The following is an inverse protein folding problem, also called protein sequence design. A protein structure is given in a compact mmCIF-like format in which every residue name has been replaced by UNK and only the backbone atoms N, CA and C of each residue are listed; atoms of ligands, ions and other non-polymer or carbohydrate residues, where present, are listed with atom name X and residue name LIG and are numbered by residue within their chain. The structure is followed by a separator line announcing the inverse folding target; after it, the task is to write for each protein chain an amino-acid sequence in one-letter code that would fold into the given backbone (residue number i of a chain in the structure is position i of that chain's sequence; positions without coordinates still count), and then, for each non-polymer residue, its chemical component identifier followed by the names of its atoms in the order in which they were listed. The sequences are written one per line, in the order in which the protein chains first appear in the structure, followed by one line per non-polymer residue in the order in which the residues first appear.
data_IF_835618066480
#
_entry.id   IF_835618066480
#
_cell.length_a   1.000
_cell.length_b   1.000
_cell.length_c   1.000
_cell.angle_alpha   90.00
_cell.angle_beta   90.00
_cell.angle_gamma   90.00
#
_symmetry.space_group_name_H-M   'P 1'
#
loop_
_entity.id
_entity.type
_entity.pdbx_description
1 polymer ?
#
# COMPACT_ATOMS: atom_id res chain seq x y z
N UNK A 1 -73.29 -27.41 -14.36
CA UNK A 1 -72.44 -27.27 -14.88
C UNK A 1 -71.86 -26.01 -14.88
N UNK A 2 -71.31 -25.48 -13.46
CA UNK A 2 -70.64 -24.62 -12.78
C UNK A 2 -69.61 -24.01 -13.95
N UNK A 3 -69.67 -22.82 -14.65
CA UNK A 3 -68.29 -22.57 -15.52
C UNK A 3 -67.12 -22.08 -14.33
N UNK A 4 -66.23 -22.58 -14.56
CA UNK A 4 -64.83 -22.12 -13.60
C UNK A 4 -64.24 -21.04 -14.35
N UNK A 5 -64.59 -19.83 -14.19
CA UNK A 5 -63.82 -18.40 -14.35
C UNK A 5 -62.34 -18.57 -14.11
N UNK A 6 -61.39 -18.46 -14.80
CA UNK A 6 -60.37 -18.82 -14.72
C UNK A 6 -59.51 -17.22 -14.17
N UNK A 7 -58.96 -18.07 -12.60
CA UNK A 7 -58.87 -16.64 -12.04
C UNK A 7 -57.40 -15.81 -12.63
N UNK A 8 -57.70 -14.65 -12.86
CA UNK A 8 -56.63 -13.52 -13.61
C UNK A 8 -55.28 -13.70 -12.76
N UNK A 9 -54.36 -14.19 -12.81
CA UNK A 9 -53.22 -13.96 -12.16
C UNK A 9 -53.04 -12.86 -12.22
N UNK A 10 -52.93 -11.53 -12.02
CA UNK A 10 -52.77 -10.09 -12.18
C UNK A 10 -51.10 -9.96 -11.91
N UNK A 11 -50.33 -10.02 -12.75
CA UNK A 11 -48.96 -10.14 -12.65
C UNK A 11 -48.65 -8.71 -12.04
N UNK A 12 -48.33 -8.28 -10.66
CA UNK A 12 -48.05 -7.05 -10.40
C UNK A 12 -46.48 -6.70 -10.73
N UNK A 13 -46.76 -5.70 -11.70
CA UNK A 13 -45.23 -5.25 -11.78
C UNK A 13 -44.65 -4.62 -10.78
N UNK A 14 -43.90 -4.82 -9.66
CA UNK A 14 -43.33 -4.50 -9.05
C UNK A 14 -42.36 -2.89 -9.32
N UNK A 15 -42.44 -1.59 -8.79
CA UNK A 15 -41.60 -0.70 -9.25
C UNK A 15 -40.18 -0.87 -8.57
N UNK A 16 -39.15 -0.66 -9.25
CA UNK A 16 -37.74 -0.99 -9.09
C UNK A 16 -37.33 -0.58 -7.26
N UNK A 17 -38.07 0.74 -6.66
CA UNK A 17 -38.09 0.81 -5.18
C UNK A 17 -38.95 -0.05 -4.70
N UNK A 18 -39.83 -1.00 -4.82
CA UNK A 18 -40.60 -1.69 -4.03
C UNK A 18 -39.78 -2.91 -4.27
N UNK A 19 -39.06 -3.40 -5.46
CA UNK A 19 -38.20 -4.67 -5.32
C UNK A 19 -37.32 -4.09 -4.53
N UNK A 20 -36.15 -3.45 -4.34
CA UNK A 20 -35.33 -2.73 -3.36
C UNK A 20 -35.64 -3.39 -1.91
N UNK A 21 -36.58 -2.31 -1.91
CA UNK A 21 -37.18 -2.72 -0.16
C UNK A 21 -38.03 -3.95 -0.07
N UNK A 22 -38.53 -4.50 -0.76
CA UNK A 22 -38.85 -6.13 -0.16
C UNK A 22 -37.18 -6.59 0.00
N UNK A 23 -36.63 -6.78 -0.79
CA UNK A 23 -35.05 -7.28 -0.44
C UNK A 23 -34.17 -6.51 0.40
N UNK A 24 -34.71 -5.66 0.48
CA UNK A 24 -33.82 -4.83 1.69
C UNK A 24 -34.50 -5.37 3.47
N UNK A 25 -36.07 -5.13 3.09
CA UNK A 25 -36.85 -5.79 4.05
C UNK A 25 -36.60 -7.78 4.76
N UNK A 26 -35.91 -7.99 4.33
CA UNK A 26 -35.35 -9.79 4.72
C UNK A 26 -34.35 -9.42 5.59
N UNK A 27 -33.70 -8.26 5.81
CA UNK A 27 -32.36 -8.16 6.72
C UNK A 27 -32.52 -7.11 7.25
N UNK A 28 -33.40 -5.85 7.09
CA UNK A 28 -34.14 -5.03 7.95
C UNK A 28 -35.08 -4.56 8.18
N UNK A 29 -35.66 -3.91 9.54
CA UNK A 29 -36.65 -3.38 9.68
C UNK A 29 -36.78 -2.00 8.70
N UNK A 30 -37.44 -1.79 8.29
CA UNK A 30 -37.45 -0.97 6.93
C UNK A 30 -38.14 0.36 7.41
N UNK A 31 -38.07 1.40 7.70
CA UNK A 31 -38.46 2.24 8.41
C UNK A 31 -39.36 3.84 6.94
N UNK A 32 -39.35 4.70 7.29
CA UNK A 32 -39.75 5.71 6.50
C UNK A 32 -38.34 5.83 5.39
N UNK A 33 -39.03 6.42 4.01
CA UNK A 33 -38.37 7.06 3.05
C UNK A 33 -37.57 8.20 3.65
N UNK A 34 -36.36 8.37 3.20
CA UNK A 34 -35.43 9.40 3.85
C UNK A 34 -34.89 10.40 2.43
N UNK A 35 -34.42 11.44 2.78
CA UNK A 35 -34.02 12.26 1.44
C UNK A 35 -33.09 12.09 0.88
N UNK A 36 -33.47 10.92 -0.14
CA UNK A 36 -32.95 10.76 -1.35
C UNK A 36 -33.52 9.26 -2.36
N UNK A 37 -32.85 9.27 -3.29
CA UNK A 37 -33.84 7.97 -4.41
C UNK A 37 -32.97 6.93 -3.21
N UNK A 38 -34.14 5.73 -3.00
CA UNK A 38 -33.71 4.38 -2.84
C UNK A 38 -33.15 4.81 -1.40
N UNK A 39 -33.36 5.60 -0.42
CA UNK A 39 -33.18 5.70 0.79
C UNK A 39 -33.87 5.67 1.81
N UNK A 40 -33.93 4.93 3.25
CA UNK A 40 -34.63 3.98 3.95
C UNK A 40 -34.12 4.08 5.39
N UNK A 41 -34.48 5.24 6.48
CA UNK A 41 -34.34 4.46 7.56
C UNK A 41 -34.68 3.06 8.02
N UNK A 42 -32.87 2.04 8.95
CA UNK A 42 -33.67 0.86 8.65
C UNK A 42 -32.99 0.69 10.07
N UNK A 43 -33.63 -0.33 10.56
CA UNK A 43 -32.89 -1.64 11.83
C UNK A 43 -32.60 -2.70 11.80
N UNK A 44 -31.25 -3.23 11.75
CA UNK A 44 -30.94 -4.96 11.55
C UNK A 44 -31.78 -5.49 12.35
N UNK A 45 -32.60 -6.61 11.57
CA UNK A 45 -33.25 -7.91 11.89
C UNK A 45 -32.85 -8.31 13.42
N UNK A 46 -33.58 -9.11 14.26
CA UNK A 46 -33.29 -9.58 15.87
C UNK A 46 -32.27 -10.47 14.57
N UNK A 47 -31.01 -11.08 15.46
CA UNK A 47 -30.56 -11.80 14.81
C UNK A 47 -28.90 -11.87 13.83
N UNK A 48 -29.26 -10.48 13.59
CA UNK A 48 -27.93 -9.92 12.94
C UNK A 48 -27.44 -8.35 13.11
N UNK A 49 -26.14 -8.84 13.18
CA UNK A 49 -25.37 -7.03 12.92
C UNK A 49 -25.44 -6.42 12.02
N UNK A 50 -25.60 -4.72 11.75
CA UNK A 50 -26.06 -4.15 10.81
C UNK A 50 -24.75 -4.96 9.72
N UNK A 51 -23.15 -5.04 10.13
CA UNK A 51 -22.43 -5.99 9.17
C UNK A 51 -22.65 -7.02 8.33
N UNK A 52 -23.60 -7.94 9.09
CA UNK A 52 -24.03 -8.96 8.52
C UNK A 52 -25.13 -8.72 8.31
N UNK A 53 -26.19 -7.87 8.28
CA UNK A 53 -27.21 -7.78 7.65
C UNK A 53 -27.18 -6.37 6.23
N UNK A 54 -25.89 -5.86 6.24
CA UNK A 54 -25.46 -5.17 5.30
C UNK A 54 -24.92 -6.38 4.09
N UNK A 55 -23.87 -7.14 4.73
CA UNK A 55 -23.15 -7.60 3.46
C UNK A 55 -24.63 -8.85 3.03
N UNK A 56 -24.93 -9.71 3.57
CA UNK A 56 -26.64 -10.67 3.32
C UNK A 56 -27.30 -9.64 2.51
N UNK A 57 -27.76 -8.25 2.48
CA UNK A 57 -28.10 -7.44 1.44
C UNK A 57 -27.44 -7.04 0.32
N UNK A 58 -26.35 -6.87 0.42
CA UNK A 58 -25.01 -6.70 -1.18
C UNK A 58 -25.00 -7.92 -1.59
N UNK A 59 -24.55 -9.06 -1.40
CA UNK A 59 -25.33 -10.39 -2.03
C UNK A 59 -25.97 -10.55 -3.01
N UNK A 60 -27.44 -10.28 -2.75
CA UNK A 60 -28.82 -10.10 -3.32
C UNK A 60 -28.72 -8.77 -4.20
N UNK A 61 -28.47 -7.65 -3.94
CA UNK A 61 -28.16 -6.55 -4.89
C UNK A 61 -26.89 -6.82 -5.94
N UNK A 62 -26.05 -7.89 -5.61
CA UNK A 62 -24.75 -7.17 -6.97
C UNK A 62 -25.64 -8.19 -7.82
N UNK A 63 -26.30 -9.07 -8.17
CA UNK A 63 -27.20 -9.59 -9.07
C UNK A 63 -27.53 -8.82 -9.88
N UNK A 64 -28.62 -7.50 -9.36
CA UNK A 64 -29.12 -6.61 -9.71
C UNK A 64 -28.38 -5.26 -9.99
N UNK A 65 -26.89 -5.26 -9.53
CA UNK A 65 -26.02 -3.97 -10.17
C UNK A 65 -26.06 -3.06 -9.55
N UNK A 66 -26.37 -3.25 -7.95
CA UNK A 66 -26.82 -2.29 -7.23
C UNK A 66 -25.69 -2.64 -6.00
N UNK A 67 -25.56 -1.72 -5.10
CA UNK A 67 -24.98 -1.70 -3.47
C UNK A 67 -25.39 -0.72 -2.86
N UNK A 68 -26.09 -1.31 -2.06
CA UNK A 68 -26.37 -0.55 -0.84
C UNK A 68 -24.74 -0.21 0.45
N UNK A 69 -25.52 1.09 1.09
CA UNK A 69 -24.36 1.24 2.26
C UNK A 69 -25.62 1.65 3.10
N UNK A 70 -24.93 1.46 4.75
CA UNK A 70 -25.35 2.13 5.76
C UNK A 70 -24.65 3.42 6.09
N UNK A 71 -25.36 4.72 6.48
CA UNK A 71 -24.43 5.92 6.57
C UNK A 71 -24.60 6.14 8.65
N UNK A 72 -23.86 6.78 9.05
CA UNK A 72 -23.34 7.10 10.44
C UNK A 72 -24.23 7.65 11.46
N UNK A 73 -25.61 7.25 11.30
CA UNK A 73 -26.67 8.01 11.49
C UNK A 73 -27.52 7.07 12.83
N UNK A 74 -28.10 7.92 13.75
CA UNK A 74 -29.01 7.26 14.49
C UNK A 74 -30.25 7.33 14.07
N UNK A 75 -31.45 6.13 14.41
CA UNK A 75 -31.09 4.99 13.38
C UNK A 75 -30.32 5.39 12.18
N UNK A 76 -29.44 4.38 11.50
CA UNK A 76 -28.84 4.19 10.32
C UNK A 76 -29.95 4.58 9.04
N UNK A 77 -29.04 4.79 8.14
CA UNK A 77 -29.78 5.24 6.57
C UNK A 77 -29.18 4.45 5.52
N UNK A 78 -30.08 3.36 5.45
CA UNK A 78 -29.61 2.36 4.27
C UNK A 78 -29.84 2.91 2.64
N UNK A 79 -28.71 3.62 1.98
CA UNK A 79 -28.76 4.16 0.54
C UNK A 79 -28.56 3.06 -0.14
N UNK A 80 -29.00 2.99 -1.30
CA UNK A 80 -28.83 1.93 -2.73
C UNK A 80 -28.64 2.85 -3.82
N UNK A 81 -27.03 2.59 -4.48
CA UNK A 81 -26.48 2.98 -5.46
C UNK A 81 -26.25 1.90 -6.21
N UNK A 82 -25.98 2.27 -8.04
CA UNK A 82 -25.77 1.81 -8.37
C UNK A 82 -24.35 1.41 -8.41
N UNK A 83 -23.78 0.03 -8.68
CA UNK A 83 -22.58 -0.93 -8.50
C UNK A 83 -21.46 -0.05 -9.90
N UNK A 84 -20.83 0.41 -9.17
CA UNK A 84 -19.74 0.83 -10.42
C UNK A 84 -18.64 -0.41 -10.76
N UNK A 85 -18.43 -0.56 -11.98
CA UNK A 85 -17.70 -1.72 -12.12
C UNK A 85 -16.35 -1.43 -12.63
N UNK A 86 -15.06 -1.52 -11.82
CA UNK A 86 -14.15 -1.14 -12.49
C UNK A 86 -13.41 -1.88 -13.55
N UNK A 87 -12.56 -1.41 -14.00
CA UNK A 87 -11.21 -2.32 -15.12
C UNK A 87 -11.68 -3.74 -14.53
N UNK A 88 -11.70 -4.54 -15.48
CA UNK A 88 -11.37 -6.00 -15.39
C UNK A 88 -9.68 -6.69 -14.25
N UNK A 89 -9.76 -7.54 -13.87
CA UNK A 89 -9.04 -8.15 -12.90
C UNK A 89 -7.95 -8.66 -14.96
N UNK A 90 -6.41 -8.43 -14.72
CA UNK A 90 -6.00 -8.54 -15.78
C UNK A 90 -5.64 -10.00 -15.95
N UNK A 91 -5.77 -10.46 -17.07
CA UNK A 91 -5.83 -11.96 -17.77
C UNK A 91 -4.23 -12.35 -17.34
N UNK A 92 -3.93 -13.64 -16.87
CA UNK A 92 -3.11 -14.08 -16.08
C UNK A 92 -1.72 -13.91 -16.72
N UNK A 93 -1.92 -14.33 -18.20
CA UNK A 93 -0.60 -14.08 -19.18
C UNK A 93 -0.12 -12.57 -18.79
N UNK A 94 -1.13 -11.27 -19.07
CA UNK A 94 -0.33 -10.00 -18.72
C UNK A 94 0.28 -9.51 -18.04
N UNK A 95 -0.39 -10.48 -16.40
CA UNK A 95 0.26 -10.49 -15.36
C UNK A 95 1.62 -10.98 -14.92
N UNK A 96 1.34 -12.19 -15.59
CA UNK A 96 2.82 -12.63 -16.07
C UNK A 96 4.03 -12.42 -16.30
N UNK A 97 3.84 -11.64 -17.64
CA UNK A 97 4.44 -10.80 -18.40
C UNK A 97 5.03 -9.92 -17.90
N UNK A 98 4.22 -8.75 -17.19
CA UNK A 98 4.42 -7.97 -16.20
C UNK A 98 5.32 -8.28 -14.77
N UNK A 99 5.20 -9.08 -14.15
CA UNK A 99 5.92 -9.90 -13.13
C UNK A 99 7.65 -10.36 -13.71
N UNK A 100 7.54 -11.02 -14.92
CA UNK A 100 8.86 -11.68 -15.45
C UNK A 100 9.40 -10.51 -15.83
N UNK A 101 8.84 -9.35 -16.21
CA UNK A 101 9.87 -7.80 -16.88
C UNK A 101 10.35 -7.33 -15.09
N UNK A 102 9.35 -6.89 -14.17
CA UNK A 102 10.19 -6.63 -13.30
C UNK A 102 11.33 -7.50 -12.28
N UNK A 103 11.12 -8.83 -12.49
CA UNK A 103 12.19 -9.36 -12.39
C UNK A 103 13.44 -9.38 -12.88
N UNK A 104 13.08 -9.26 -14.53
CA UNK A 104 14.33 -9.27 -15.31
C UNK A 104 15.45 -7.84 -14.51
N UNK A 105 14.18 -6.98 -14.51
CA UNK A 105 14.45 -5.01 -14.24
C UNK A 105 15.25 -5.31 -12.29
N UNK A 106 14.82 -5.93 -11.65
CA UNK A 106 15.39 -6.20 -10.53
C UNK A 106 16.81 -6.98 -10.46
N UNK A 107 16.81 -8.23 -11.67
CA UNK A 107 17.89 -8.51 -11.49
C UNK A 107 19.01 -7.68 -12.32
N UNK A 108 18.53 -7.19 -13.29
CA UNK A 108 19.86 -5.90 -13.61
C UNK A 108 20.56 -5.02 -12.70
N UNK A 109 19.41 -4.69 -12.10
CA UNK A 109 19.29 -3.37 -10.95
C UNK A 109 20.54 -3.95 -9.83
N UNK A 110 20.05 -5.20 -9.40
CA UNK A 110 21.32 -5.52 -8.12
C UNK A 110 22.41 -5.96 -9.12
N UNK A 111 22.58 -6.55 -10.33
CA UNK A 111 23.59 -7.08 -11.28
C UNK A 111 24.52 -6.07 -11.29
N UNK A 112 24.39 -4.74 -11.57
CA UNK A 112 24.84 -3.35 -12.05
C UNK A 112 25.59 -3.25 -10.30
N UNK A 113 24.70 -3.06 -9.47
CA UNK A 113 25.09 -2.71 -7.84
C UNK A 113 26.05 -4.01 -7.26
N UNK A 114 26.06 -5.31 -7.81
CA UNK A 114 27.40 -6.50 -7.75
C UNK A 114 28.10 -6.04 -8.01
N UNK A 115 28.39 -5.80 -9.31
CA UNK A 115 29.79 -5.36 -10.19
C UNK A 115 30.25 -3.79 -9.79
N UNK A 116 28.84 -2.75 -9.21
CA UNK A 116 29.54 -1.57 -8.77
C UNK A 116 30.51 -1.82 -7.31
N UNK A 117 30.30 -2.78 -6.58
CA UNK A 117 30.67 -2.93 -5.36
C UNK A 117 32.01 -4.19 -5.36
N UNK A 118 32.36 -4.67 -6.74
CA UNK A 118 32.88 -5.48 -6.95
C UNK A 118 33.03 -6.84 -6.13
N UNK A 119 32.17 -7.54 -5.84
CA UNK A 119 31.56 -8.76 -5.47
C UNK A 119 32.24 -9.93 -6.21
N UNK A 120 33.18 -10.74 -5.76
CA UNK A 120 33.48 -11.65 -6.45
C UNK A 120 32.50 -12.73 -7.04
N UNK A 121 32.73 -13.18 -8.12
CA UNK A 121 31.89 -14.20 -8.87
C UNK A 121 30.78 -13.58 -10.23
N UNK A 122 29.86 -14.25 -10.65
CA UNK A 122 29.21 -13.53 -11.62
C UNK A 122 28.27 -12.70 -10.76
N UNK A 123 28.42 -11.57 -11.31
CA UNK A 123 27.21 -10.58 -10.52
C UNK A 123 25.91 -10.53 -10.57
N UNK A 124 25.49 -11.09 -12.17
CA UNK A 124 23.89 -11.27 -11.94
C UNK A 124 23.43 -12.22 -11.96
N UNK A 125 24.32 -13.75 -11.14
CA UNK A 125 23.34 -14.92 -10.73
C UNK A 125 23.83 -14.66 -9.22
N UNK A 126 24.49 -13.83 -8.33
CA UNK A 126 24.48 -12.76 -7.13
C UNK A 126 22.68 -12.57 -6.91
N UNK A 127 22.81 -11.34 -7.98
CA UNK A 127 21.37 -10.43 -7.75
C UNK A 127 20.43 -11.35 -8.22
N UNK A 128 20.24 -12.19 -8.79
CA UNK A 128 19.57 -13.39 -9.16
C UNK A 128 19.04 -13.88 -7.45
N UNK A 129 19.88 -14.33 -6.90
CA UNK A 129 19.84 -15.29 -5.22
C UNK A 129 19.41 -14.08 -4.42
N UNK A 130 20.36 -13.33 -4.06
CA UNK A 130 20.10 -12.13 -3.04
C UNK A 130 19.51 -10.92 -3.18
N UNK A 131 19.39 -10.98 -4.48
CA UNK A 131 18.14 -9.37 -4.42
C UNK A 131 17.26 -9.96 -5.21
N UNK A 132 16.84 -9.94 -6.42
CA UNK A 132 15.95 -10.51 -7.43
C UNK A 132 14.71 -11.24 -6.74
N UNK A 133 15.32 -12.33 -6.26
CA UNK A 133 14.51 -13.84 -5.83
C UNK A 133 13.87 -13.51 -4.63
N UNK A 134 14.84 -12.87 -3.02
CA UNK A 134 14.29 -12.21 -1.97
C UNK A 134 12.92 -11.16 -1.70
N UNK A 135 13.63 -10.21 -2.65
CA UNK A 135 12.02 -8.81 -3.10
C UNK A 135 11.16 -10.03 -3.84
N UNK A 136 11.25 -10.49 -5.04
CA UNK A 136 10.21 -11.33 -5.35
C UNK A 136 9.05 -12.18 -4.26
N UNK A 137 10.04 -13.23 -4.04
CA UNK A 137 9.15 -13.88 -2.95
C UNK A 137 8.00 -13.01 -1.67
N UNK A 138 8.85 -11.60 -1.36
CA UNK A 138 8.60 -10.63 -0.32
C UNK A 138 7.23 -10.31 -1.29
N UNK A 139 7.31 -10.03 -2.41
CA UNK A 139 6.09 -8.84 -3.27
C UNK A 139 5.32 -9.86 -3.02
N UNK A 140 5.42 -11.20 -3.58
CA UNK A 140 4.87 -12.23 -3.66
C UNK A 140 3.49 -12.98 -2.67
N UNK A 141 4.28 -12.75 -1.37
CA UNK A 141 3.64 -12.85 0.00
C UNK A 141 3.14 -11.58 0.40
N UNK A 142 3.14 -10.40 0.01
CA UNK A 142 2.72 -9.23 0.29
C UNK A 142 1.11 -8.99 -0.40
N UNK A 143 1.56 -9.61 -1.69
CA UNK A 143 0.40 -9.46 -2.82
C UNK A 143 -0.89 -10.91 -2.76
N UNK A 144 -0.45 -11.66 -1.68
CA UNK A 144 -1.12 -12.93 -1.51
C UNK A 144 -1.75 -12.73 -0.52
N UNK A 145 -1.11 -12.02 0.57
CA UNK A 145 -1.24 -11.76 1.90
C UNK A 145 -2.80 -10.89 1.69
N UNK A 146 -2.52 -9.50 0.99
CA UNK A 146 -3.92 -8.25 0.60
C UNK A 146 -5.10 -9.20 -0.37
N UNK A 147 -4.70 -10.15 -1.09
CA UNK A 147 -5.45 -11.38 -1.53
C UNK A 147 -6.17 -12.17 -0.77
N UNK A 148 -5.81 -12.61 -0.32
CA UNK A 148 -6.57 -13.00 0.76
C UNK A 148 -7.48 -12.53 2.13
N UNK A 149 -6.96 -11.35 2.54
CA UNK A 149 -7.66 -10.56 2.93
C UNK A 149 -8.72 -10.07 2.84
N UNK A 150 -8.97 -9.79 1.19
CA UNK A 150 -9.53 -8.98 0.25
C UNK A 150 -10.88 -10.19 -0.06
N UNK A 151 -10.51 -11.21 -0.04
CA UNK A 151 -11.39 -12.43 -0.07
C UNK A 151 -11.77 -12.83 1.04
N UNK A 152 -11.45 -12.81 1.73
CA UNK A 152 -12.03 -12.79 3.43
C UNK A 152 -13.16 -11.72 3.37
N UNK A 153 -13.03 -10.55 3.25
CA UNK A 153 -13.89 -9.48 3.04
C UNK A 153 -15.05 -9.64 1.87
N UNK A 154 -15.32 -9.87 1.23
CA UNK A 154 -15.87 -9.88 0.09
C UNK A 154 -15.67 -9.60 -1.06
N UNK A 155 -14.51 -9.18 -1.29
CA UNK A 155 -13.77 -8.20 -2.09
C UNK A 155 -12.56 -9.05 -3.33
N UNK A 156 -13.66 -8.63 -4.90
CA UNK A 156 -12.82 -9.55 -5.73
C UNK A 156 -11.24 -8.59 -6.25
N UNK A 157 -10.21 -9.63 -5.91
CA UNK A 157 -9.05 -8.22 -6.22
C UNK A 157 -8.29 -9.70 -7.15
N UNK A 158 -7.42 -9.77 -7.74
CA UNK A 158 -6.64 -10.09 -8.30
C UNK A 158 -4.97 -10.07 -7.56
N UNK A 159 -3.93 -10.33 -8.12
CA UNK A 159 -2.38 -10.35 -7.64
C UNK A 159 -2.15 -8.71 -8.05
N UNK A 160 -1.38 -8.46 -6.70
CA UNK A 160 -0.45 -6.96 -7.49
C UNK A 160 0.28 -7.33 -8.35
N UNK A 161 -0.23 -5.81 -8.80
CA UNK A 161 1.01 -5.28 -10.15
C UNK A 161 2.59 -4.79 -9.20
N UNK A 162 3.21 -5.44 -10.07
CA UNK A 162 4.80 -4.97 -9.60
C UNK A 162 4.75 -3.74 -10.54
N UNK A 163 5.59 -2.27 -10.36
CA UNK A 163 5.78 -1.77 -11.45
C UNK A 163 7.35 -1.26 -11.24
N UNK A 164 7.97 -2.48 -12.73
CA UNK A 164 9.52 -2.03 -12.83
C UNK A 164 9.72 -0.79 -13.29
N UNK A 165 11.14 -0.08 -12.34
CA UNK A 165 11.53 1.32 -12.68
C UNK A 165 13.15 0.73 -13.57
N UNK A 166 13.12 1.33 -14.68
CA UNK A 166 14.46 1.13 -15.40
C UNK A 166 15.26 1.89 -15.11
N UNK A 167 16.48 1.74 -15.18
CA UNK A 167 17.56 3.14 -14.80
C UNK A 167 17.91 3.38 -15.59
N UNK A 168 17.28 4.94 -15.72
CA UNK A 168 17.25 5.97 -16.78
C UNK A 168 18.16 6.96 -15.95
N UNK A 169 19.27 8.10 -16.44
CA UNK A 169 19.51 8.42 -16.04
C UNK A 169 19.06 10.49 -16.32
N UNK A 170 18.60 10.95 -15.75
CA UNK A 170 19.61 11.69 -14.69
C UNK A 170 18.47 10.73 -13.47
N UNK A 171 16.86 10.63 -13.81
CA UNK A 171 16.22 9.38 -12.68
C UNK A 171 16.71 8.53 -12.45
N UNK A 172 17.53 7.80 -11.56
CA UNK A 172 18.25 6.58 -11.84
C UNK A 172 17.74 6.37 -10.54
N UNK A 173 16.87 4.97 -10.22
CA UNK A 173 15.92 4.35 -9.36
C UNK A 173 16.55 3.06 -9.36
N UNK A 174 17.19 3.39 -8.13
CA UNK A 174 18.73 1.58 -8.04
C UNK A 174 18.21 0.26 -8.36
N UNK A 175 16.51 0.39 -7.70
CA UNK A 175 16.17 -0.81 -6.97
C UNK A 175 15.43 -1.67 -8.15
N UNK A 176 15.28 -1.29 -9.44
CA UNK A 176 14.65 -1.66 -10.62
C UNK A 176 13.13 -1.99 -10.69
N UNK A 177 12.69 -1.83 -9.32
CA UNK A 177 11.08 -1.77 -8.78
C UNK A 177 10.73 -0.54 -7.44
N UNK A 178 9.43 -0.31 -8.64
CA UNK A 178 9.40 0.84 -7.39
C UNK A 178 8.16 1.06 -6.52
N UNK A 179 7.36 -0.04 -6.69
CA UNK A 179 6.28 -0.50 -5.66
C UNK A 179 5.29 -1.86 -6.41
N UNK A 180 4.30 -1.81 -5.58
CA UNK A 180 3.40 -2.64 -5.58
C UNK A 180 1.87 -2.13 -5.58
N UNK A 181 0.97 -2.19 -7.22
CA UNK A 181 -0.05 -1.49 -7.15
C UNK A 181 -1.25 -2.52 -7.64
N UNK A 182 -2.80 -2.16 -6.74
CA UNK A 182 -3.62 -2.85 -6.92
C UNK A 182 -4.41 -2.66 -8.19
N UNK A 183 -4.97 -3.84 -8.90
CA UNK A 183 -5.63 -4.15 -10.47
C UNK A 183 -6.66 -2.93 -10.52
N UNK A 184 -7.62 -2.99 -9.48
CA UNK A 184 -8.67 -2.08 -8.91
C UNK A 184 -8.60 -1.05 -8.55
N UNK A 185 -8.87 0.46 -9.31
CA UNK A 185 -9.32 1.48 -8.52
C UNK A 185 -9.90 1.36 -7.19
N UNK A 186 -9.72 2.36 -6.23
CA UNK A 186 -10.22 1.94 -4.82
C UNK A 186 -12.12 2.46 -5.00
N UNK A 187 -12.01 3.25 -5.94
CA UNK A 187 -13.74 3.54 -6.49
C UNK A 187 -14.28 2.75 -6.20
N UNK A 188 -13.76 1.52 -6.90
CA UNK A 188 -14.38 0.39 -7.45
C UNK A 188 -14.31 -0.96 -6.31
N UNK A 189 -13.44 -0.71 -4.98
CA UNK A 189 -13.67 -1.28 -4.08
C UNK A 189 -14.67 -0.96 -2.95
N UNK A 190 -15.41 -2.29 -2.65
CA UNK A 190 -16.23 -1.97 -1.61
C UNK A 190 -15.89 -2.72 -0.26
N UNK A 191 -15.73 -1.62 0.29
CA UNK A 191 -15.20 -2.72 2.02
C UNK A 191 -15.97 -2.21 2.83
N UNK A 192 -16.28 -3.81 3.80
CA UNK A 192 -17.45 -3.21 4.68
C UNK A 192 -17.62 -2.28 5.64
N UNK A 193 -16.46 -2.43 6.10
CA UNK A 193 -16.22 -1.15 7.16
C UNK A 193 -15.08 -0.57 7.31
N UNK A 194 -14.76 0.10 8.54
CA UNK A 194 -13.10 0.76 8.24
C UNK A 194 -12.39 0.39 9.20
N UNK A 195 -12.58 -0.93 9.65
CA UNK A 195 -11.49 -2.03 10.47
C UNK A 195 -10.79 -3.19 8.97
N UNK A 196 -11.60 -3.16 8.51
CA UNK A 196 -11.40 -4.33 7.49
C UNK A 196 -10.60 -3.73 6.07
N UNK A 197 -10.98 -2.34 6.12
CA UNK A 197 -10.45 -1.32 5.19
C UNK A 197 -8.71 -0.73 5.70
N UNK A 198 -8.50 -0.17 6.96
CA UNK A 198 -7.33 -0.08 7.30
C UNK A 198 -6.22 -1.50 7.53
N UNK A 199 -6.69 -2.81 7.79
CA UNK A 199 -6.49 -4.08 8.14
C UNK A 199 -6.05 -4.26 6.01
N UNK A 200 -6.80 -4.55 5.36
CA UNK A 200 -6.44 -4.64 3.96
C UNK A 200 -5.22 -3.79 3.83
N UNK A 201 -5.30 -2.40 3.67
CA UNK A 201 -4.20 -1.61 3.18
C UNK A 201 -2.81 -1.66 3.82
N UNK A 202 -3.03 -1.80 5.02
CA UNK A 202 -2.19 -1.94 5.99
C UNK A 202 -0.81 -3.14 5.61
N UNK A 203 -1.77 -4.44 5.01
CA UNK A 203 -0.60 -5.66 4.54
C UNK A 203 0.03 -5.40 3.77
N UNK A 204 0.29 -4.61 2.83
CA UNK A 204 1.48 -4.65 2.11
C UNK A 204 2.76 -3.86 2.44
N UNK A 205 2.18 -2.35 3.13
CA UNK A 205 3.65 -1.74 3.60
C UNK A 205 4.01 -2.28 4.61
N UNK A 206 3.50 -2.79 5.86
CA UNK A 206 3.81 -4.10 7.36
C UNK A 206 4.50 -5.21 6.63
N UNK A 207 3.90 -6.09 5.26
CA UNK A 207 4.69 -6.95 4.89
C UNK A 207 6.36 -6.64 4.49
N UNK A 208 6.04 -5.73 3.85
CA UNK A 208 7.42 -5.11 3.14
C UNK A 208 8.67 -4.62 4.03
N UNK A 209 8.05 -3.53 5.28
CA UNK A 209 8.89 -3.26 6.44
C UNK A 209 9.16 -4.09 7.07
N UNK A 210 8.50 -5.53 7.43
CA UNK A 210 8.91 -6.56 8.53
C UNK A 210 9.98 -7.06 7.99
N UNK A 211 10.06 -7.74 6.76
CA UNK A 211 10.61 -8.40 6.13
C UNK A 211 12.19 -7.68 5.86
N UNK A 212 11.63 -6.67 4.98
CA UNK A 212 12.93 -5.99 4.85
C UNK A 212 14.08 -5.61 5.84
N UNK A 213 13.52 -5.17 6.69
CA UNK A 213 14.63 -4.22 8.24
C UNK A 213 15.12 -5.85 8.56
N UNK A 214 14.84 -6.93 8.43
CA UNK A 214 15.73 -8.16 8.71
C UNK A 214 16.81 -8.69 7.93
N UNK A 215 16.18 -8.54 6.52
CA UNK A 215 16.99 -8.79 5.14
C UNK A 215 18.08 -7.85 5.50
N UNK A 216 17.48 -6.30 5.62
CA UNK A 216 18.73 -5.19 5.25
C UNK A 216 19.99 -5.75 6.48
N UNK A 217 19.43 -5.77 7.89
CA UNK A 217 20.25 -6.47 8.67
C UNK A 217 21.20 -7.59 8.83
N UNK A 218 20.58 -8.46 8.14
CA UNK A 218 21.27 -9.72 7.71
C UNK A 218 22.50 -9.33 6.55
N UNK A 219 22.03 -8.46 5.66
CA UNK A 219 22.78 -8.21 4.07
C UNK A 219 24.09 -7.88 4.92
N UNK A 220 24.14 -6.37 5.70
CA UNK A 220 24.95 -5.75 6.30
C UNK A 220 25.87 -6.32 6.90
N UNK A 221 25.45 -7.56 8.05
CA UNK A 221 26.35 -9.06 8.49
C UNK A 221 26.96 -9.35 7.45
N UNK A 222 26.52 -9.61 6.29
CA UNK A 222 27.27 -10.63 5.10
C UNK A 222 28.13 -9.67 4.54
N UNK A 223 27.95 -8.18 4.62
CA UNK A 223 28.74 -7.50 3.80
C UNK A 223 30.32 -6.96 4.29
N UNK A 224 31.37 -7.58 3.62
CA UNK A 224 32.72 -7.58 4.21
C UNK A 224 32.91 -6.15 4.56
N UNK A 225 33.94 -6.23 5.82
CA UNK A 225 34.36 -5.03 6.44
C UNK A 225 35.57 -3.92 5.64
N UNK A 226 35.85 -4.43 5.32
CA UNK A 226 36.93 -3.78 4.08
C UNK A 226 36.44 -3.97 2.79
N UNK A 227 36.29 -2.69 2.42
CA UNK A 227 36.05 -2.48 0.78
C UNK A 227 36.65 -3.35 -0.51
N UNK A 228 36.19 -3.42 -1.66
CA UNK A 228 36.91 -4.25 -2.75
C UNK A 228 37.48 -2.74 -3.48
N UNK A 229 38.78 -3.70 -4.09
CA UNK A 229 39.97 -2.60 -4.39
C UNK A 229 39.69 -1.96 -5.10
N UNK A 230 38.13 -2.36 -6.22
CA UNK A 230 37.86 -1.67 -7.03
C UNK A 230 37.00 -0.74 -7.06
N UNK A 231 36.85 -0.54 -5.92
CA UNK A 231 35.90 0.62 -5.83
C UNK A 231 35.95 2.12 -6.29
N UNK A 232 35.55 2.16 -7.44
CA UNK A 232 35.76 3.36 -8.70
C UNK A 232 35.10 5.19 -7.93
N UNK A 233 33.91 4.53 -7.91
CA UNK A 233 32.99 5.59 -7.14
C UNK A 233 32.31 4.84 -6.12
N UNK A 234 31.55 5.37 -4.67
CA UNK A 234 30.71 4.99 -4.28
C UNK A 234 30.04 5.15 -4.69
N UNK A 235 28.71 4.04 -5.27
CA UNK A 235 27.63 3.78 -6.41
C UNK A 235 26.73 4.71 -5.29
N UNK A 236 26.13 4.84 -4.31
CA UNK A 236 24.93 5.48 -3.33
C UNK A 236 25.47 6.01 -2.07
N UNK A 237 25.03 6.65 -1.69
CA UNK A 237 25.14 6.60 -0.03
C UNK A 237 23.74 6.65 0.21
N UNK A 238 23.25 5.37 0.77
CA UNK A 238 21.92 4.63 1.33
C UNK A 238 22.06 5.01 2.79
N UNK A 239 21.55 5.70 2.93
CA UNK A 239 20.43 6.17 4.22
C UNK A 239 19.90 4.29 4.66
N UNK A 240 20.10 3.73 5.53
CA UNK A 240 19.52 2.99 5.95
C UNK A 240 18.10 3.63 7.06
N UNK A 241 17.07 2.60 6.98
CA UNK A 241 16.18 3.42 8.08
C UNK A 241 16.22 3.88 9.40
N UNK A 242 16.37 4.53 10.48
CA UNK A 242 16.35 4.74 11.80
C UNK A 242 17.04 3.10 12.41
N UNK A 243 15.61 2.05 12.28
CA UNK A 243 15.54 0.99 13.41
C UNK A 243 16.93 0.18 13.04
N UNK A 244 17.01 -0.03 11.27
CA UNK A 244 18.37 -0.76 11.36
C UNK A 244 19.69 -0.03 11.76
N UNK A 245 19.98 0.94 11.73
CA UNK A 245 20.71 2.03 11.75
C UNK A 245 21.34 1.65 13.29
N UNK A 246 19.90 2.13 13.98
CA UNK A 246 20.30 1.56 15.52
C UNK A 246 20.76 0.28 15.55
N UNK A 247 20.33 -0.63 15.37
CA UNK A 247 20.55 -2.23 15.41
C UNK A 247 21.96 -2.53 15.17
N UNK A 248 22.20 -1.92 13.76
CA UNK A 248 23.54 -2.14 13.37
C UNK A 248 24.95 -1.88 14.14
N UNK A 249 24.67 -0.22 14.13
CA UNK A 249 25.07 0.26 15.84
C UNK A 249 25.71 -0.18 17.09
N UNK A 250 24.61 -0.89 17.25
CA UNK A 250 24.69 -1.87 18.48
C UNK A 250 25.47 -3.49 18.53
N UNK A 251 24.99 -3.90 16.96
CA UNK A 251 25.71 -5.53 16.69
C UNK A 251 26.72 -5.50 16.23
N UNK A 252 27.12 -4.53 15.04
CA UNK A 252 27.97 -4.63 14.24
C UNK A 252 29.28 -3.95 14.80
N UNK A 253 29.50 -2.16 14.27
CA UNK A 253 29.99 -1.74 14.69
C UNK A 253 29.98 -0.21 14.52
N UNK A 254 31.18 1.00 15.09
CA UNK A 254 30.87 1.87 14.53
C UNK A 254 30.61 2.59 13.08
N UNK A 255 31.37 1.37 12.23
CA UNK A 255 31.70 1.80 11.06
C UNK A 255 30.94 0.98 9.64
N UNK A 256 29.87 0.45 10.55
CA UNK A 256 28.56 -0.30 9.85
C UNK A 256 27.89 1.07 8.65
N UNK A 257 28.03 2.43 8.71
CA UNK A 257 27.87 3.20 7.80
C UNK A 257 28.33 3.30 6.51
N UNK A 258 29.53 3.11 7.07
CA UNK A 258 30.48 3.05 5.37
C UNK A 258 30.07 1.57 4.89
N UNK A 259 30.36 0.96 5.45
CA UNK A 259 29.69 -0.16 4.81
C UNK A 259 27.93 -0.39 3.89
N UNK A 260 27.72 0.77 4.02
CA UNK A 260 26.21 0.66 3.21
C UNK A 260 26.66 1.29 2.08
N UNK A 261 27.41 1.51 1.71
CA UNK A 261 28.79 1.99 0.14
C UNK A 261 28.98 0.37 -0.50
N UNK A 262 29.42 -0.31 0.17
CA UNK A 262 29.10 -1.48 -0.84
C UNK A 262 28.35 -2.69 -0.19
N UNK A 263 27.14 -2.80 0.15
CA UNK A 263 26.04 -3.31 1.19
C UNK A 263 25.87 -4.58 0.82
N UNK A 264 26.01 -5.43 1.08
CA UNK A 264 25.66 -7.09 0.05
C UNK A 264 24.83 -6.91 -0.25
N UNK A 265 24.25 -8.05 -1.44
CA UNK A 265 23.16 -7.59 -2.33
C UNK A 265 21.79 -8.00 -1.24
N UNK A 266 21.57 -8.77 -0.60
CA UNK A 266 20.70 -9.14 0.30
C UNK A 266 20.58 -7.84 1.26
N UNK A 267 21.41 -7.32 1.33
CA UNK A 267 21.12 -5.69 2.43
C UNK A 267 20.46 -4.93 1.81
N UNK A 268 21.01 -4.48 0.21
CA UNK A 268 19.81 -4.01 -0.72
C UNK A 268 18.38 -3.93 -1.25
N UNK A 269 18.38 -5.33 -1.12
CA UNK A 269 17.29 -5.94 -1.45
C UNK A 269 16.34 -5.61 0.06
N UNK A 270 16.76 -5.52 1.43
CA UNK A 270 15.81 -5.49 2.54
C UNK A 270 15.65 -3.47 2.84
N UNK A 271 16.87 -2.81 2.10
CA UNK A 271 16.56 -1.77 2.00
C UNK A 271 15.43 -1.34 0.81
N UNK A 272 15.51 -1.76 -0.13
CA UNK A 272 14.47 -1.37 -1.45
C UNK A 272 13.03 -1.68 -0.56
N UNK A 273 12.81 -3.15 -0.19
CA UNK A 273 12.03 -3.49 0.84
C UNK A 273 10.93 -2.66 1.63
N UNK A 274 12.28 -1.97 2.61
CA UNK A 274 11.92 -1.01 3.74
C UNK A 274 11.22 0.24 3.43
N UNK A 275 12.19 1.11 2.25
CA UNK A 275 11.62 2.23 1.66
C UNK A 275 10.38 1.86 0.38
N UNK A 276 10.23 0.75 -0.22
CA UNK A 276 9.13 1.20 -0.49
C UNK A 276 7.78 0.88 0.43
N UNK A 277 8.09 -0.40 1.30
CA UNK A 277 6.78 -0.30 2.75
C UNK A 277 6.41 1.44 3.26
N UNK A 278 7.59 2.43 3.57
CA UNK A 278 7.57 3.38 3.91
C UNK A 278 6.81 4.69 2.93
N UNK A 279 7.43 4.61 1.63
CA UNK A 279 6.35 5.22 1.01
C UNK A 279 5.15 4.97 0.55
N UNK A 280 4.74 3.84 0.74
CA UNK A 280 3.10 3.11 0.53
C UNK A 280 2.72 3.64 2.05
N UNK A 281 3.30 3.92 3.07
CA UNK A 281 2.58 4.77 4.03
C UNK A 281 2.06 5.93 4.13
N UNK A 282 3.23 6.69 3.10
CA UNK A 282 3.02 7.99 3.18
C UNK A 282 1.60 8.53 2.78
N UNK A 283 1.04 9.63 3.60
CA UNK A 283 -0.52 9.94 3.26
C UNK A 283 -0.74 10.50 1.77
N UNK A 284 0.03 10.15 0.52
CA UNK A 284 -0.48 10.38 -0.60
C UNK A 284 -1.57 10.03 -1.37
N UNK A 285 -2.54 10.66 -2.25
CA UNK A 285 -3.82 10.57 -2.56
C UNK A 285 -3.92 9.03 -3.13
N UNK A 286 -4.27 7.67 -2.54
CA UNK A 286 -4.58 7.08 -3.74
C UNK A 286 -3.32 5.30 -3.30
N UNK A 287 -2.39 6.20 -2.26
CA UNK A 287 -1.67 5.11 -1.19
C UNK A 287 -2.20 4.25 -0.80
N UNK A 288 -1.41 2.97 0.15
CA UNK A 288 -2.29 2.30 1.20
C UNK A 288 -2.57 3.38 2.34
N UNK A 289 -1.73 4.07 2.63
CA UNK A 289 -1.47 5.20 3.91
C UNK A 289 -2.41 6.15 3.85
N UNK A 290 -2.60 6.91 3.23
CA UNK A 290 -4.18 7.63 2.52
C UNK A 290 -4.95 6.81 2.92
N UNK A 291 -5.06 5.79 2.44
CA UNK A 291 -6.83 5.10 2.82
C UNK A 291 -6.85 4.72 4.15
N UNK A 292 -5.65 4.17 4.88
CA UNK A 292 -5.81 4.01 6.56
C UNK A 292 -5.99 5.27 7.52
N UNK A 293 -5.19 6.51 6.71
CA UNK A 293 -5.64 7.47 7.70
C UNK A 293 -7.69 7.39 6.95
N UNK A 294 -7.87 7.87 5.40
CA UNK A 294 -9.33 7.58 5.68
C UNK A 294 -10.15 6.59 6.70
N UNK A 295 -9.56 5.24 6.79
CA UNK A 295 -10.78 4.47 8.05
C UNK A 295 -10.39 4.74 9.38
N UNK A 296 -9.23 5.43 9.34
CA UNK A 296 -8.40 6.40 10.88
C UNK A 296 -9.96 7.65 11.19
N UNK A 297 -9.42 8.69 10.38
CA UNK A 297 -10.11 9.99 10.28
C UNK A 297 -11.70 9.74 10.23
N UNK A 298 -12.12 8.71 9.44
CA UNK A 298 -13.37 8.92 9.08
C UNK A 298 -13.62 9.37 7.56
N UNK A 299 -14.27 9.27 7.11
CA UNK A 299 -14.96 9.67 5.36
C UNK A 299 -15.00 11.20 5.17
N UNK A 300 -15.65 12.28 6.94
CA UNK A 300 -15.94 13.44 6.64
C UNK A 300 -14.69 14.03 6.88
N UNK A 301 -14.01 13.58 8.12
CA UNK A 301 -12.45 14.69 8.46
C UNK A 301 -11.58 14.15 7.44
N UNK A 302 -11.45 13.10 6.26
CA UNK A 302 -10.23 12.69 5.74
C UNK A 302 -10.73 13.41 4.40
N UNK A 303 -11.99 13.80 4.28
CA UNK A 303 -12.48 15.01 2.46
C UNK A 303 -12.41 16.19 3.30
N UNK A 304 -12.64 16.60 4.27
CA UNK A 304 -11.80 17.84 4.57
C UNK A 304 -10.76 18.79 4.39
N UNK A 305 -10.86 19.94 3.00
CA UNK A 305 -9.79 20.73 2.62
C UNK A 305 -8.89 20.95 3.28
N UNK A 306 -9.39 21.26 5.21
CA UNK A 306 -8.10 21.52 5.92
C UNK A 306 -7.07 20.51 6.21
N UNK A 307 -7.73 19.21 5.92
CA UNK A 307 -7.27 17.79 6.82
C UNK A 307 -6.57 17.31 5.39
N UNK A 308 -6.98 17.83 4.49
CA UNK A 308 -6.36 17.66 3.41
C UNK A 308 -4.90 18.17 2.89
N UNK A 309 -4.98 19.26 3.14
CA UNK A 309 -3.95 20.10 2.97
C UNK A 309 -2.73 19.86 4.06
N UNK A 310 -3.27 19.81 5.00
CA UNK A 310 -2.46 19.52 6.67
C UNK A 310 -1.30 17.92 6.11
N UNK A 311 -1.75 16.54 5.75
CA UNK A 311 -1.99 15.87 5.23
C UNK A 311 -0.12 15.93 3.78
N UNK A 312 -1.03 16.35 2.70
CA UNK A 312 -0.61 17.02 1.69
C UNK A 312 1.28 17.82 2.17
N UNK A 313 1.12 18.96 3.04
CA UNK A 313 1.86 19.56 3.28
C UNK A 313 2.97 18.75 4.14
N UNK A 314 2.51 18.14 5.32
CA UNK A 314 3.40 16.76 6.04
C UNK A 314 4.24 15.98 4.93
N UNK A 315 3.71 15.81 3.90
CA UNK A 315 3.93 14.76 3.18
C UNK A 315 5.26 15.05 2.05
N UNK A 316 5.12 16.24 1.56
CA UNK A 316 5.80 16.90 0.87
C UNK A 316 7.07 17.58 1.91
N UNK A 317 6.34 18.33 3.12
CA UNK A 317 7.53 18.37 4.16
C UNK A 317 8.68 17.14 4.06
N UNK A 318 8.43 16.29 4.67
CA UNK A 318 8.97 15.25 4.96
C UNK A 318 9.58 14.91 3.50
N UNK A 319 9.40 14.23 2.29
CA UNK A 319 10.18 14.11 1.08
C UNK A 319 11.07 15.28 0.80
N UNK A 320 10.68 16.60 0.89
CA UNK A 320 11.47 17.59 0.64
C UNK A 320 12.91 17.53 1.71
N UNK A 321 12.56 16.84 2.82
CA UNK A 321 13.61 16.69 4.00
C UNK A 321 15.03 15.77 4.33
N UNK A 322 14.14 14.35 3.55
CA UNK A 322 14.92 13.63 3.13
C UNK A 322 15.68 13.56 1.76
N UNK A 323 14.78 14.27 0.61
CA UNK A 323 15.84 15.35 -0.50
C UNK A 323 16.96 15.73 0.14
N UNK A 324 16.96 17.02 0.75
CA UNK A 324 18.14 17.78 1.40
C UNK A 324 19.10 17.24 1.72
N UNK A 325 18.57 15.84 2.80
CA UNK A 325 19.71 15.31 3.63
C UNK A 325 20.28 14.15 3.00
N UNK A 326 19.86 13.64 1.58
CA UNK A 326 20.69 12.70 0.91
C UNK A 326 20.85 13.31 -0.85
N UNK A 327 20.43 14.32 -1.23
CA UNK A 327 20.72 14.61 -2.56
C UNK A 327 20.13 13.68 -3.56
N UNK A 328 19.28 12.89 -3.31
CA UNK A 328 18.73 11.72 -3.84
C UNK A 328 17.67 12.26 -4.64
N UNK A 329 17.59 12.66 -5.94
CA UNK A 329 16.73 13.31 -7.30
C UNK A 329 15.25 12.30 -6.89
N UNK A 330 15.22 11.34 -6.92
CA UNK A 330 14.43 10.31 -6.58
C UNK A 330 13.28 10.85 -5.80
N UNK A 331 13.07 10.94 -4.88
CA UNK A 331 12.51 11.57 -3.82
C UNK A 331 11.56 12.88 -4.28
N UNK A 332 12.14 13.88 -5.10
CA UNK A 332 11.68 15.26 -6.07
C UNK A 332 10.81 14.44 -6.78
N UNK A 333 10.57 13.13 -7.22
CA UNK A 333 9.86 12.34 -8.31
C UNK A 333 8.58 12.00 -7.60
N UNK A 334 9.08 11.35 -6.48
CA UNK A 334 7.73 11.32 -5.47
C UNK A 334 6.89 12.31 -5.02
N UNK A 335 7.86 13.62 -4.78
CA UNK A 335 7.32 14.82 -4.18
C UNK A 335 6.44 15.53 -5.11
N UNK A 336 6.80 14.99 -6.61
CA UNK A 336 6.17 15.46 -7.87
C UNK A 336 4.75 14.80 -8.15
N UNK A 337 5.32 13.51 -7.99
CA UNK A 337 4.11 12.70 -8.30
C UNK A 337 2.44 12.83 -6.71
N UNK A 338 3.14 13.31 -5.86
CA UNK A 338 2.40 13.55 -4.75
C UNK A 338 1.49 14.86 -5.36
N UNK A 339 2.02 16.17 -5.74
CA UNK A 339 1.67 17.34 -6.05
C UNK A 339 0.48 16.56 -7.41
N UNK A 340 1.19 15.97 -8.30
CA UNK A 340 0.12 15.56 -9.29
C UNK A 340 -0.99 14.97 -8.92
N UNK A 341 -1.14 13.72 -7.88
CA UNK A 341 -2.26 13.54 -7.06
C UNK A 341 -2.99 14.55 -6.55
N UNK A 342 -2.64 15.12 -5.82
CA UNK A 342 -3.40 16.16 -5.49
C UNK A 342 -4.05 16.97 -6.08
N UNK A 343 -3.33 17.72 -7.44
CA UNK A 343 -3.88 18.30 -7.84
C UNK A 343 -4.23 18.42 -9.41
N UNK A 344 -4.29 17.24 -9.53
CA UNK A 344 -4.79 16.64 -10.99
C UNK A 344 -6.19 16.17 -10.79
N UNK A 345 -7.14 16.37 -12.03
CA UNK A 345 -8.19 16.67 -11.94
C UNK A 345 -9.16 15.38 -11.57
N UNK A 346 -8.78 14.37 -11.85
CA UNK A 346 -9.29 13.02 -11.09
C UNK A 346 -8.28 12.99 -9.56
N UNK A 347 -9.38 13.60 -8.49
CA UNK A 347 -9.20 13.45 -7.15
C UNK A 347 -9.53 11.83 -6.96
N UNK A 348 -8.41 11.10 -6.22
CA UNK A 348 -8.56 9.91 -6.55
C UNK A 348 -9.51 9.72 -4.98
N UNK A 349 -11.11 9.26 -5.28
CA UNK A 349 -11.93 8.80 -4.51
C UNK A 349 -11.47 8.02 -2.85
N UNK A 350 -11.55 8.12 -2.11
CA UNK A 350 -11.16 7.06 -1.38
C UNK A 350 -12.64 6.02 -1.65
N UNK A 351 -11.90 4.88 -1.37
CA UNK A 351 -12.42 3.82 -1.30
C UNK A 351 -14.31 3.46 -0.66
N UNK A 352 -15.48 2.80 -1.22
CA UNK A 352 -16.67 2.91 -0.89
C UNK A 352 -17.15 2.24 0.44
N UNK A 353 -16.80 2.78 2.01
CA UNK A 353 -17.16 1.65 2.92
C UNK A 353 -18.55 1.87 3.11
N UNK A 354 -18.72 0.30 2.93
CA UNK A 354 -20.14 0.02 2.89
C UNK A 354 -21.19 0.39 4.24
N UNK A 355 -20.52 0.43 5.24
CA UNK A 355 -21.36 0.33 6.79
C UNK A 355 -20.11 1.56 7.24
N UNK A 356 -21.08 2.42 7.39
CA UNK A 356 -20.50 4.14 8.04
C UNK A 356 -20.88 3.52 9.44
N UNK A 357 -22.03 3.43 9.97
CA UNK A 357 -23.00 2.77 11.17
C UNK A 357 -22.31 2.90 12.42
N UNK A 358 -21.54 1.80 11.89
CA UNK A 358 -20.27 1.20 13.28
C UNK A 358 -19.21 1.86 13.21
N UNK A 359 -18.92 2.78 13.86
CA UNK A 359 -18.07 3.31 14.50
C UNK A 359 -16.34 2.47 14.38
N UNK A 360 -15.28 3.16 14.06
CA UNK A 360 -14.59 2.42 14.37
C UNK A 360 -14.13 1.78 15.59
N UNK A 361 -13.59 0.55 16.22
CA UNK A 361 -13.51 0.11 17.28
C UNK A 361 -12.02 0.60 18.02
N UNK A 362 -12.16 1.30 19.26
CA UNK A 362 -11.18 2.22 19.86
C UNK A 362 -9.24 1.38 19.95
N UNK A 363 -9.86 0.11 20.27
CA UNK A 363 -8.62 -1.06 20.07
C UNK A 363 -8.08 -1.33 18.90
N UNK A 364 -8.81 -1.54 17.64
CA UNK A 364 -8.62 -1.38 16.33
C UNK A 364 -7.61 -0.36 15.84
N UNK A 365 -8.18 1.04 15.95
CA UNK A 365 -7.68 2.35 16.11
C UNK A 365 -6.60 2.83 16.23
N UNK A 366 -6.24 2.35 18.12
CA UNK A 366 -5.07 2.34 18.41
C UNK A 366 -3.83 1.11 17.92
N UNK A 367 -4.38 0.10 17.40
CA UNK A 367 -3.64 -0.40 16.87
C UNK A 367 -2.93 -0.24 15.71
N UNK A 368 -3.74 0.02 14.68
CA UNK A 368 -3.62 0.57 13.54
C UNK A 368 -3.13 2.03 13.35
N UNK A 369 -3.41 3.20 13.84
CA UNK A 369 -2.04 4.16 14.29
C UNK A 369 -1.45 3.87 14.76
N UNK A 370 -0.73 3.26 15.75
CA UNK A 370 0.72 2.82 16.11
C UNK A 370 1.40 1.85 14.94
N UNK A 371 1.00 1.01 14.17
CA UNK A 371 1.00 0.18 13.41
C UNK A 371 1.49 1.57 12.35
N UNK A 372 1.21 2.27 11.74
CA UNK A 372 0.98 3.30 10.67
C UNK A 372 2.08 4.16 11.09
N UNK A 373 2.07 4.63 12.50
CA UNK A 373 3.20 5.62 13.44
C UNK A 373 4.53 5.21 13.37
N UNK A 374 4.35 3.42 13.83
CA UNK A 374 6.01 3.25 13.88
C UNK A 374 6.35 2.83 12.28
N UNK A 375 5.66 2.34 11.39
CA UNK A 375 6.46 2.00 10.19
C UNK A 375 6.82 3.67 9.43
N UNK A 376 6.24 5.30 9.86
CA UNK A 376 6.19 5.93 9.14
C UNK A 376 8.03 6.27 10.00
N UNK A 377 7.81 6.57 11.23
CA UNK A 377 8.84 6.93 12.58
C UNK A 377 10.02 6.14 11.72
N UNK A 378 9.75 4.65 12.56
CA UNK A 378 11.15 3.69 12.07
C UNK A 378 11.91 3.59 10.74
N UNK A 379 10.84 3.64 10.07
CA UNK A 379 10.58 3.18 8.50
C UNK A 379 11.65 4.54 7.48
N UNK A 380 11.53 5.72 8.44
CA UNK A 380 11.98 6.98 7.73
C UNK A 380 13.36 6.60 6.98
N UNK A 381 13.78 7.08 6.10
CA UNK A 381 15.02 6.88 5.11
C UNK A 381 16.07 7.71 5.90
N UNK A 382 17.28 7.22 6.51
CA UNK A 382 18.34 8.10 7.64
C UNK A 382 18.56 9.38 7.04
N UNK A 383 18.62 10.40 7.63
CA UNK A 383 18.57 11.61 7.33
C UNK A 383 20.67 11.73 7.80
N UNK A 384 21.19 11.50 7.26
CA UNK A 384 22.95 12.14 7.50
C UNK A 384 23.37 13.44 6.06
N UNK A 385 23.51 14.28 6.93
CA UNK A 385 24.22 15.26 6.26
C UNK A 385 25.28 14.41 4.86
N UNK A 386 25.33 15.38 3.83
CA UNK A 386 25.92 14.71 2.41
C UNK A 386 27.60 15.34 2.34
N UNK A 387 27.66 16.10 3.24
CA UNK A 387 29.09 16.63 3.47
C UNK A 387 29.70 14.99 4.14
N UNK A 388 28.86 13.85 4.78
CA UNK A 388 29.64 12.87 5.47
C UNK A 388 30.24 11.96 4.35
N UNK A 389 29.87 12.17 2.95
CA UNK A 389 30.02 11.54 2.04
C UNK A 389 30.64 12.24 0.97
N UNK A 390 31.04 13.48 0.92
CA UNK A 390 31.58 13.99 0.28
C UNK A 390 33.24 13.79 1.00
N UNK A 391 33.00 13.38 1.59
CA UNK A 391 34.63 12.94 2.56
C UNK A 391 35.28 11.73 1.82
N UNK A 392 34.18 11.23 1.42
CA UNK A 392 34.70 9.58 1.23
C UNK A 392 34.97 10.03 -0.15
N UNK A 393 35.30 10.83 -1.01
CA UNK A 393 36.52 11.18 -2.26
C UNK A 393 37.74 10.84 -1.40
N UNK A 394 37.69 12.03 -0.33
CA UNK A 394 38.99 12.33 0.60
C UNK A 394 39.06 10.77 1.00
N UNK A 395 37.77 10.21 1.34
CA UNK A 395 38.60 8.73 1.94
C UNK A 395 38.96 7.79 1.53
N UNK A 396 39.39 7.63 0.09
CA UNK A 396 40.14 6.85 -0.32
C UNK A 396 41.64 7.24 0.53
N UNK A 397 41.82 7.85 1.35
CA UNK A 397 42.80 8.15 2.27
C UNK A 397 43.34 6.68 3.46
N UNK A 398 44.21 6.00 2.87
CA UNK A 398 44.80 4.84 3.61
C UNK A 398 44.31 4.55 5.22
N UNK A 399 44.27 5.75 5.50
CA UNK A 399 44.42 6.15 7.02
C UNK A 399 43.32 6.16 7.74
N UNK A 400 41.86 5.79 6.77
CA UNK A 400 40.85 5.71 7.08
C UNK A 400 40.13 4.68 7.48
N UNK A 401 40.96 3.62 6.79
CA UNK A 401 40.92 2.34 6.70
C UNK A 401 41.52 1.17 7.87
N UNK A 402 40.78 0.61 9.05
CA UNK A 402 41.09 -0.19 9.45
C UNK A 402 42.39 -0.89 9.76
N UNK A 403 43.47 -0.54 9.63
CA UNK A 403 45.01 -1.34 9.62
C UNK A 403 44.35 -2.60 9.78
N UNK A 404 45.10 -3.67 8.89
CA UNK A 404 44.26 -5.42 8.81
C UNK A 404 45.55 -5.77 10.25
#
# INVERSE_FOLDING_TARGET
MEEHKPIAIHKREWSRTESIERIASRFFIVGEESTGRYSWVVEARSGFSNNDAITLLNNELRELGLVGSLDPRDPPVLSVTERRYGSGILPSWQLGSVWAFSIIMMVFAGGEWAESVGLEGNPYAQSSLFYALPITATLLLASELKRRLNRKAGIESGHLIPLAMPQISPMWWPFGIFGLFGQKSAEHTHVVNRKELAKIEISVPATLFLVGQPMFLVGLLMTPSTPPLELSSAPLAYHGSILPNLFSSLMIDSDHMIRLQWIHPLGLAGLSLSIMGWILMLPIPGLPGDRILSAILGRERHVEMTTQNILFVLSLGVLIAVFVSSDFIPWLVIATIACMRRFGNDQLKPPMIINLSDGFPRESLERYSAAAVMILLLGLPGMSPASEYENWDAGLDPNLWPSS
#
